data_IF_006662390116
#
_entry.id   IF_006662390116
#
_cell.length_a   1.000
_cell.length_b   1.000
_cell.length_c   1.000
_cell.angle_alpha   90.00
_cell.angle_beta   90.00
_cell.angle_gamma   90.00
#
_symmetry.space_group_name_H-M   'P 1'
#
loop_
_entity.id
_entity.type
_entity.pdbx_description
1 polymer ?
#
# COMPACT_ATOMS: atom_id res chain seq x y z
N UNK A 1 5.23 25.65 -6.41
CA UNK A 1 6.24 25.34 -6.46
C UNK A 1 5.38 23.74 -7.57
N UNK A 2 6.31 23.23 -7.95
CA UNK A 2 5.54 22.63 -9.38
C UNK A 2 6.19 20.83 -8.81
N UNK A 3 5.71 20.21 -8.69
CA UNK A 3 6.23 18.94 -8.59
C UNK A 3 6.38 17.77 -9.71
N UNK A 4 7.23 17.36 -10.67
CA UNK A 4 7.21 16.72 -11.92
C UNK A 4 7.50 14.73 -11.03
N UNK A 5 6.70 13.93 -11.61
CA UNK A 5 6.45 12.74 -11.67
C UNK A 5 7.22 12.08 -12.78
N UNK A 6 8.64 11.33 -12.71
CA UNK A 6 9.09 10.88 -13.95
C UNK A 6 9.01 9.31 -13.84
N UNK A 7 8.75 8.64 -14.52
CA UNK A 7 8.36 7.08 -14.78
C UNK A 7 10.15 6.89 -14.92
N UNK A 8 10.48 5.88 -14.47
CA UNK A 8 11.41 4.82 -14.52
C UNK A 8 12.70 5.40 -14.02
N UNK A 9 12.10 6.19 -13.46
CA UNK A 9 13.78 7.15 -12.84
C UNK A 9 12.99 6.58 -11.06
N UNK A 10 14.20 5.83 -10.57
CA UNK A 10 14.41 5.85 -9.08
C UNK A 10 14.15 7.13 -8.20
N UNK A 11 12.87 7.50 -7.21
CA UNK A 11 12.59 8.42 -6.56
C UNK A 11 13.70 9.28 -5.92
N UNK A 12 14.17 10.23 -6.00
CA UNK A 12 15.14 10.87 -4.99
C UNK A 12 14.75 11.11 -3.78
N UNK A 13 13.56 11.13 -3.84
CA UNK A 13 13.03 11.48 -2.50
C UNK A 13 11.64 10.90 -1.61
N UNK A 14 11.06 10.78 -0.59
CA UNK A 14 10.36 9.84 0.36
C UNK A 14 11.25 9.12 1.23
N UNK A 15 10.51 8.73 2.11
CA UNK A 15 10.92 7.55 3.40
C UNK A 15 10.69 6.45 2.59
N UNK A 16 11.59 5.43 3.04
CA UNK A 16 11.82 4.17 2.93
C UNK A 16 10.94 3.41 4.05
N UNK A 17 10.23 2.45 3.50
CA UNK A 17 8.48 1.78 4.35
C UNK A 17 9.78 1.17 5.55
N UNK A 18 10.80 0.49 5.21
CA UNK A 18 11.98 -0.59 6.02
C UNK A 18 10.89 -1.56 6.08
N UNK A 19 10.51 -1.56 7.81
CA UNK A 19 9.66 -2.72 8.80
C UNK A 19 7.91 -2.57 8.50
N UNK A 20 8.00 -1.10 8.22
CA UNK A 20 6.66 -0.40 8.62
C UNK A 20 5.63 -0.73 7.20
N UNK A 21 4.21 -0.85 7.64
CA UNK A 21 3.08 -1.50 6.41
C UNK A 21 2.80 -0.32 5.96
N UNK A 22 1.77 -0.40 4.93
CA UNK A 22 0.48 0.47 4.25
C UNK A 22 -0.67 -0.39 4.19
N UNK A 23 -1.85 0.31 4.57
CA UNK A 23 -2.97 0.18 4.56
C UNK A 23 -3.37 0.47 3.60
N UNK A 24 -3.92 -0.33 2.11
CA UNK A 24 -4.01 0.33 0.83
C UNK A 24 -6.03 0.07 0.48
N UNK A 25 -6.36 1.12 0.00
CA UNK A 25 -7.25 0.25 -0.63
C UNK A 25 -7.70 0.90 -1.79
N UNK A 26 -8.21 0.27 -2.96
CA UNK A 26 -8.10 0.19 -4.51
C UNK A 26 -9.39 1.58 -4.88
N UNK A 27 -9.23 2.57 -5.41
CA UNK A 27 -10.22 3.61 -5.47
C UNK A 27 -11.46 2.95 -6.10
N UNK A 28 -11.08 1.77 -7.56
CA UNK A 28 -12.39 1.41 -8.05
C UNK A 28 -13.29 0.61 -7.75
N UNK A 29 -12.28 -0.20 -6.86
CA UNK A 29 -13.20 -1.64 -6.34
C UNK A 29 -13.48 -1.33 -4.86
N UNK A 30 -13.00 -0.95 -3.79
CA UNK A 30 -13.09 -0.74 -2.63
C UNK A 30 -11.81 -1.94 -1.84
N UNK A 31 -11.82 -2.84 -2.62
CA UNK A 31 -10.56 -4.29 -2.15
C UNK A 31 -9.28 -3.51 -1.55
N UNK A 32 -9.20 -4.04 -0.64
CA UNK A 32 -8.53 -3.86 0.56
C UNK A 32 -6.77 -4.65 0.80
N UNK A 33 -5.69 -4.13 0.91
CA UNK A 33 -4.43 -4.64 0.42
C UNK A 33 -3.88 -4.40 2.08
N UNK A 34 -2.33 -5.00 2.43
CA UNK A 34 -1.66 -4.88 3.17
C UNK A 34 -0.19 -4.42 2.43
N UNK A 35 0.56 -3.27 2.30
CA UNK A 35 1.76 -3.70 1.40
C UNK A 35 2.82 -3.63 2.63
N UNK A 36 3.65 -4.52 2.79
CA UNK A 36 4.41 -4.94 3.83
C UNK A 36 5.94 -5.79 3.11
N UNK A 37 6.85 -5.33 3.03
CA UNK A 37 8.50 -5.61 2.53
C UNK A 37 8.42 -5.57 1.05
N UNK A 38 7.56 -5.02 0.06
CA UNK A 38 7.74 -4.98 -1.24
C UNK A 38 6.35 -5.97 -2.07
N UNK A 39 5.52 -6.64 -0.75
CA UNK A 39 4.77 -7.61 -1.79
C UNK A 39 3.03 -6.75 -1.51
N UNK A 40 2.09 -6.87 -1.85
CA UNK A 40 1.13 -7.03 -2.19
C UNK A 40 0.24 -8.03 -1.50
N UNK A 41 -0.60 -7.98 0.12
CA UNK A 41 -1.51 -9.12 0.47
C UNK A 41 -2.93 -8.42 0.27
N UNK A 42 -3.92 -9.14 -0.50
CA UNK A 42 -5.09 -8.84 0.00
C UNK A 42 -5.77 -8.98 0.89
N UNK A 43 -6.59 -8.44 1.44
CA UNK A 43 -7.34 -8.37 2.35
C UNK A 43 -8.64 -8.90 2.91
N UNK A 44 -9.01 -9.83 2.93
CA UNK A 44 -10.60 -10.22 3.17
C UNK A 44 -11.55 -10.27 4.39
N UNK A 45 -10.40 -9.84 5.74
CA UNK A 45 -11.28 -9.76 7.14
C UNK A 45 -10.15 -8.90 7.79
N UNK A 46 -10.74 -7.54 7.21
CA UNK A 46 -9.90 -6.25 8.22
C UNK A 46 -10.40 -6.67 10.04
N UNK A 47 -11.66 -7.02 10.28
CA UNK A 47 -11.24 -7.14 11.33
C UNK A 47 -10.31 -7.86 11.78
N UNK A 48 -9.96 -9.29 11.41
CA UNK A 48 -9.13 -10.19 12.02
C UNK A 48 -7.89 -9.49 11.97
N UNK A 49 -7.40 -8.48 10.43
CA UNK A 49 -6.11 -8.81 10.12
C UNK A 49 -5.99 -7.35 11.22
N UNK A 50 -6.63 -6.59 11.12
CA UNK A 50 -6.72 -5.01 11.70
C UNK A 50 -6.17 -5.19 13.16
N UNK A 51 -7.09 -6.26 14.27
CA UNK A 51 -6.55 -6.47 15.00
C UNK A 51 -4.94 -7.46 15.56
N UNK A 52 -5.60 -8.35 14.47
CA UNK A 52 -4.09 -9.02 14.85
C UNK A 52 -2.84 -8.64 14.45
N UNK A 53 -2.85 -7.56 13.86
CA UNK A 53 -1.55 -6.60 13.14
C UNK A 53 -1.20 -5.02 14.56
N UNK A 54 -2.73 -4.99 14.94
CA UNK A 54 -2.63 -3.58 15.90
C UNK A 54 -2.87 -2.19 14.45
N UNK A 55 -3.61 -2.78 13.50
CA UNK A 55 -3.39 -1.34 12.54
C UNK A 55 -5.19 -0.87 12.58
N UNK A 56 -5.85 -1.35 13.64
CA UNK A 56 -7.45 -0.83 13.80
C UNK A 56 -7.26 1.01 13.49
N UNK A 57 -6.58 1.44 14.26
CA UNK A 57 -6.26 2.74 14.10
C UNK A 57 -5.51 3.58 12.74
N UNK A 58 -4.85 2.69 11.40
CA UNK A 58 -4.23 3.14 10.99
C UNK A 58 -5.12 3.78 9.41
N UNK A 59 -4.38 4.97 8.80
CA UNK A 59 -5.25 5.35 7.81
C UNK A 59 -4.91 4.54 6.59
N UNK A 60 -5.83 4.88 5.77
CA UNK A 60 -6.00 4.30 4.59
C UNK A 60 -5.41 4.48 3.60
N UNK A 61 -3.85 4.32 2.83
CA UNK A 61 -3.83 5.12 1.84
C UNK A 61 -4.76 4.48 0.30
N UNK A 62 -5.47 5.86 -0.66
CA UNK A 62 -6.27 5.89 -1.53
C UNK A 62 -5.17 5.71 -3.06
N UNK A 63 -5.37 4.28 -3.62
CA UNK A 63 -4.73 4.11 -5.08
C UNK A 63 -5.23 3.91 -5.53
N UNK A 64 -4.96 4.01 -7.21
CA UNK A 64 -4.97 3.44 -8.40
C UNK A 64 -4.35 2.40 -8.63
N UNK A 65 -5.47 1.37 -9.77
CA UNK A 65 -4.92 0.59 -9.96
C UNK A 65 -3.46 -0.07 -10.64
N UNK A 66 -3.11 1.16 -11.43
CA UNK A 66 -1.59 0.62 -11.94
C UNK A 66 0.00 0.80 -10.58
N UNK A 67 -0.79 1.63 -9.89
CA UNK A 67 0.10 1.71 -8.35
C UNK A 67 -0.20 0.25 -7.81
N UNK A 68 -0.86 -0.74 -7.85
CA UNK A 68 -0.80 -1.56 -6.98
C UNK A 68 -0.28 -2.86 -7.78
N UNK A 69 -0.62 -2.73 -9.44
CA UNK A 69 0.28 -3.39 -10.31
C UNK A 69 1.44 -3.87 -10.61
N UNK A 70 1.89 -2.87 -10.05
CA UNK A 70 3.66 -3.30 -9.71
C UNK A 70 4.26 -4.02 -8.77
N UNK A 71 3.13 -3.85 -7.73
CA UNK A 71 3.63 -4.88 -6.59
C UNK A 71 3.48 -6.20 -6.81
N UNK A 72 4.65 -7.27 -6.64
CA UNK A 72 4.56 -8.44 -6.59
C UNK A 72 3.57 -8.63 -5.43
N UNK A 73 2.47 -10.00 -5.70
CA UNK A 73 1.63 -10.64 -4.99
C UNK A 73 2.05 -11.27 -3.78
N UNK A 74 2.01 -10.79 -2.49
CA UNK A 74 2.75 -11.33 -0.99
C UNK A 74 1.58 -13.03 -0.76
N UNK A 75 2.00 -14.18 -0.09
CA UNK A 75 1.87 -14.60 0.51
C UNK A 75 0.92 -14.80 1.39
#
# INVERSE_FOLDING_TARGET
EESVLLAGAAPAGGAALGDRALLVELVTTGDRYLVWRGYRHHIEDYAAVGTGLALTAEPWARVGRPWLDVLPEGA
#
